data_IF_014427272060
#
_entry.id   IF_014427272060
#
_cell.length_a   1.000
_cell.length_b   1.000
_cell.length_c   1.000
_cell.angle_alpha   90.00
_cell.angle_beta   90.00
_cell.angle_gamma   90.00
#
_symmetry.space_group_name_H-M   'P 1'
#
loop_
_entity.id
_entity.type
_entity.pdbx_description
1 polymer ?
#
# COMPACT_ATOMS: atom_id res chain seq x y z
N UNK A 1 -8.46 21.35 -16.82
CA UNK A 1 -9.67 20.70 -16.09
C UNK A 1 -9.21 19.32 -16.15
N UNK A 2 -9.25 18.29 -14.69
CA UNK A 2 -8.57 17.23 -14.86
C UNK A 2 -10.25 16.62 -15.17
N UNK A 3 -10.33 15.69 -15.70
CA UNK A 3 -11.61 14.51 -16.02
C UNK A 3 -11.76 14.47 -14.45
N UNK A 4 -13.29 14.08 -14.01
CA UNK A 4 -13.67 13.61 -13.01
C UNK A 4 -13.35 12.12 -12.73
N UNK A 5 -13.65 11.12 -14.18
CA UNK A 5 -13.67 9.89 -14.48
C UNK A 5 -11.82 9.55 -14.04
N UNK A 6 -10.87 10.44 -14.02
CA UNK A 6 -9.54 10.19 -13.60
C UNK A 6 -8.69 10.48 -12.16
N UNK A 7 -9.94 11.63 -11.67
CA UNK A 7 -10.04 12.09 -10.42
C UNK A 7 -10.19 11.04 -9.26
N UNK A 8 -10.63 10.45 -9.77
CA UNK A 8 -11.79 8.91 -9.14
C UNK A 8 -11.26 8.29 -8.93
N UNK A 9 -10.06 7.71 -10.21
CA UNK A 9 -9.40 6.72 -10.51
C UNK A 9 -7.79 6.61 -9.26
N UNK A 10 -7.37 8.15 -9.23
CA UNK A 10 -6.19 8.70 -8.52
C UNK A 10 -7.03 8.55 -6.83
N UNK A 11 -8.12 8.79 -6.57
CA UNK A 11 -8.65 8.88 -5.47
C UNK A 11 -8.44 7.16 -4.65
N UNK A 12 -9.09 6.37 -5.96
CA UNK A 12 -8.69 5.14 -5.81
C UNK A 12 -7.62 4.55 -5.35
N UNK A 13 -6.72 5.39 -6.07
CA UNK A 13 -5.25 4.40 -5.89
C UNK A 13 -4.57 5.25 -4.72
N UNK A 14 -4.92 6.19 -4.38
CA UNK A 14 -4.47 6.94 -2.68
C UNK A 14 -4.84 5.46 -1.92
N UNK A 15 -5.88 5.07 -1.96
CA UNK A 15 -6.61 4.74 -0.81
C UNK A 15 -5.62 2.85 -1.10
N UNK A 16 -5.73 2.63 -2.18
CA UNK A 16 -5.27 1.21 -2.54
C UNK A 16 -3.79 1.38 -1.88
N UNK A 17 -3.19 2.64 -2.16
CA UNK A 17 -1.49 2.53 -1.71
C UNK A 17 -1.56 2.42 -0.12
N UNK A 18 -2.18 2.90 0.71
CA UNK A 18 -2.58 3.43 1.91
C UNK A 18 -2.64 1.69 2.76
N UNK A 19 -3.25 0.96 1.85
CA UNK A 19 -3.76 -0.48 2.91
C UNK A 19 -2.33 -1.20 2.13
N UNK A 20 -1.85 -1.09 0.84
CA UNK A 20 -0.72 -1.58 0.71
C UNK A 20 0.25 -1.35 1.66
N UNK A 21 0.31 0.40 2.35
CA UNK A 21 1.67 0.40 3.39
C UNK A 21 1.06 -0.21 4.35
N UNK A 22 0.48 -0.57 4.83
CA UNK A 22 -0.48 -1.05 6.20
C UNK A 22 -0.17 -2.64 5.94
N UNK A 23 -0.48 -3.32 4.82
CA UNK A 23 -0.43 -4.45 4.60
C UNK A 23 1.54 -5.34 4.98
N UNK A 24 2.35 -4.37 4.64
CA UNK A 24 3.76 -4.18 4.40
C UNK A 24 4.24 -4.12 6.07
N UNK A 25 3.42 -3.32 7.18
CA UNK A 25 3.78 -3.51 7.92
C UNK A 25 3.23 -4.03 8.89
N UNK A 26 2.16 -5.08 8.72
CA UNK A 26 1.34 -6.74 9.50
C UNK A 26 2.85 -7.80 9.00
N UNK A 27 3.43 -7.34 7.84
CA UNK A 27 4.49 -8.58 7.33
C UNK A 27 6.14 -7.73 8.20
N UNK A 28 6.00 -5.94 8.36
CA UNK A 28 7.00 -6.45 9.13
C UNK A 28 7.39 -7.00 10.54
N UNK A 29 5.88 -6.46 10.68
CA UNK A 29 5.53 -7.11 12.84
C UNK A 29 5.81 -8.35 13.00
N UNK A 30 5.51 -9.55 11.72
CA UNK A 30 5.56 -11.07 11.73
C UNK A 30 7.44 -10.90 11.78
N UNK A 31 8.11 -10.24 10.76
CA UNK A 31 9.45 -10.68 11.13
C UNK A 31 10.18 -10.15 11.74
N UNK A 32 9.83 -9.18 12.74
CA UNK A 32 10.23 -8.82 14.11
C UNK A 32 9.84 -9.58 14.84
N UNK A 33 9.05 -10.34 14.93
CA UNK A 33 8.23 -11.18 16.68
C UNK A 33 9.10 -12.82 15.71
N UNK A 34 9.49 -12.93 14.57
CA UNK A 34 10.65 -14.27 14.65
C UNK A 34 11.80 -13.45 14.32
N UNK A 35 12.13 -12.77 15.19
CA UNK A 35 13.48 -11.98 14.52
C UNK A 35 14.74 -12.42 13.52
N UNK A 36 13.93 -11.73 12.56
CA UNK A 36 14.38 -11.55 10.85
C UNK A 36 13.96 -10.15 10.50
N UNK A 37 15.52 -9.52 11.43
CA UNK A 37 15.67 -7.83 11.19
C UNK A 37 15.80 -7.71 9.44
N UNK A 38 16.09 -8.28 8.76
CA UNK A 38 17.03 -8.09 7.79
C UNK A 38 15.12 -8.13 6.92
N UNK A 39 14.00 -9.20 7.50
CA UNK A 39 12.87 -9.17 6.36
C UNK A 39 12.42 -7.95 7.04
N UNK A 40 11.97 -7.65 8.53
CA UNK A 40 12.04 -6.61 8.69
C UNK A 40 11.81 -5.16 8.14
N UNK A 41 12.90 -4.77 8.29
CA UNK A 41 12.98 -3.58 7.92
C UNK A 41 13.18 -3.84 6.10
N UNK A 42 13.25 -4.57 5.76
CA UNK A 42 12.70 -4.42 4.23
C UNK A 42 11.50 -3.89 4.01
N UNK A 43 10.13 -4.89 4.77
CA UNK A 43 8.99 -4.59 4.82
C UNK A 43 8.72 -3.24 4.96
N UNK A 44 9.60 -2.76 6.43
CA UNK A 44 9.19 -1.24 6.74
C UNK A 44 9.41 -0.35 5.63
N UNK A 45 10.75 -0.84 4.66
CA UNK A 45 10.90 0.50 4.02
C UNK A 45 9.77 0.61 2.56
N UNK A 46 9.61 -0.66 1.86
CA UNK A 46 8.19 -1.16 1.13
C UNK A 46 7.13 -0.04 1.54
N UNK A 47 6.75 -0.44 2.92
CA UNK A 47 5.54 -0.03 3.72
C UNK A 47 5.81 1.80 3.44
N UNK A 48 7.14 2.28 3.60
CA UNK A 48 7.44 3.75 3.25
C UNK A 48 6.92 4.22 1.73
N UNK A 49 7.52 3.46 1.34
CA UNK A 49 6.87 3.49 -0.31
C UNK A 49 6.02 4.38 -0.83
N UNK A 50 5.02 2.80 -0.18
CA UNK A 50 3.69 2.55 -0.86
C UNK A 50 3.16 4.05 0.09
N UNK A 51 3.02 4.63 1.29
CA UNK A 51 2.56 5.50 1.80
C UNK A 51 3.02 6.88 1.09
N UNK A 52 4.59 7.23 0.38
CA UNK A 52 4.71 7.53 -0.21
C UNK A 52 4.27 7.96 -1.70
N UNK A 53 3.88 6.93 -2.45
CA UNK A 53 3.25 7.16 -3.88
C UNK A 53 1.55 7.46 -3.05
N UNK A 54 1.56 7.08 -2.29
CA UNK A 54 -0.12 7.94 -2.19
C UNK A 54 0.05 9.32 -1.56
N UNK A 55 0.97 9.44 -1.06
CA UNK A 55 1.26 10.91 -0.88
C UNK A 55 1.80 12.10 -2.40
N UNK A 56 2.05 10.98 -3.65
CA UNK A 56 2.39 11.64 -4.76
C UNK A 56 0.79 11.88 -5.28
N UNK A 57 -0.29 10.89 -5.25
CA UNK A 57 -1.46 10.69 -5.82
C UNK A 57 -2.12 12.17 -4.99
N UNK A 58 -1.93 12.22 -3.92
CA UNK A 58 -2.60 13.11 -3.11
C UNK A 58 -2.19 14.40 -3.67
N UNK A 59 -0.74 14.73 -3.48
CA UNK A 59 -0.50 16.19 -3.76
C UNK A 59 -0.92 16.23 -5.42
N UNK A 60 -1.00 15.61 -6.08
CA UNK A 60 -1.67 15.74 -7.50
C UNK A 60 -2.88 16.37 -7.79
N UNK A 61 -3.82 15.63 -7.07
CA UNK A 61 -5.12 15.70 -7.10
C UNK A 61 -5.46 17.05 -6.34
N UNK A 62 -4.43 17.66 -5.07
CA UNK A 62 -5.07 18.92 -4.11
C UNK A 62 -4.38 20.07 -5.65
N UNK A 63 -3.03 19.92 -6.24
CA UNK A 63 -2.75 20.87 -7.25
C UNK A 63 -3.67 20.78 -8.04
N UNK A 64 -4.72 19.94 -8.48
CA UNK A 64 -5.34 20.42 -9.56
C UNK A 64 -7.23 20.49 -8.85
N UNK A 65 -7.07 21.16 -7.65
CA UNK A 65 -8.26 21.74 -7.11
C UNK A 65 -9.01 20.57 -7.19
N UNK A 66 -9.02 19.10 -7.18
CA UNK A 66 -9.71 17.86 -6.73
C UNK A 66 -9.82 17.50 -5.28
N UNK A 67 -11.13 17.05 -5.12
CA UNK A 67 -11.41 16.65 -3.45
C UNK A 67 -10.43 15.14 -4.04
N UNK A 68 -10.24 15.20 -1.90
CA UNK A 68 -9.20 13.93 -1.89
C UNK A 68 -10.54 13.18 -0.86
N UNK A 69 -10.64 11.83 -1.10
CA UNK A 69 -11.56 10.99 0.14
C UNK A 69 -10.90 10.01 0.52
N UNK A 70 -10.64 10.26 1.60
CA UNK A 70 -9.77 8.86 2.61
C UNK A 70 -10.82 7.72 2.97
N UNK A 71 -10.76 6.69 2.32
CA UNK A 71 -11.37 5.81 3.29
C UNK A 71 -11.15 4.94 4.25
N UNK A 72 -11.75 4.63 4.62
CA UNK A 72 -10.91 3.28 5.94
C UNK A 72 -10.16 2.49 5.26
N UNK A 73 -9.08 2.25 6.00
CA UNK A 73 -8.01 1.04 5.86
C UNK A 73 -8.17 -0.10 6.87
N UNK A 74 -8.57 -0.97 5.64
CA UNK A 74 -9.01 -2.53 6.51
C UNK A 74 -8.45 -2.78 7.28
N UNK A 75 -8.04 -3.68 8.45
CA UNK A 75 -7.21 -4.48 8.69
C UNK A 75 -6.63 -5.82 8.16
N UNK A 76 -5.42 -5.65 7.82
CA UNK A 76 -4.68 -6.81 7.13
C UNK A 76 -5.18 -8.30 7.79
N UNK A 77 -5.96 -9.09 7.08
CA UNK A 77 -5.84 -10.36 7.76
C UNK A 77 -5.29 -11.54 7.02
N UNK A 78 -4.25 -11.29 7.04
CA UNK A 78 -3.17 -12.12 6.40
C UNK A 78 -2.39 -13.08 7.47
N UNK A 79 -3.20 -14.43 7.19
CA UNK A 79 -2.20 -15.46 8.49
C UNK A 79 -0.97 -15.74 8.10
N UNK A 80 0.15 -15.93 8.86
CA UNK A 80 1.64 -15.90 8.68
C UNK A 80 1.99 -16.72 9.33
N UNK A 81 2.17 -18.41 9.06
CA UNK A 81 2.27 -19.18 9.67
C UNK A 81 3.76 -19.58 9.58
N UNK A 82 4.49 -19.02 8.07
CA UNK A 82 5.91 -19.38 8.14
C UNK A 82 6.53 -18.10 7.78
N UNK A 83 7.85 -18.16 7.46
CA UNK A 83 8.51 -16.81 6.71
C UNK A 83 8.13 -16.68 5.06
N UNK A 84 7.78 -17.84 4.62
CA UNK A 84 7.50 -17.88 2.83
C UNK A 84 6.20 -17.10 3.13
N UNK A 85 5.20 -17.31 3.86
CA UNK A 85 3.76 -16.80 3.63
C UNK A 85 3.85 -15.40 3.27
N UNK A 86 4.50 -14.29 4.07
CA UNK A 86 4.75 -12.90 3.96
C UNK A 86 5.18 -12.65 2.59
N UNK A 87 5.99 -13.20 2.38
CA UNK A 87 6.71 -13.06 0.83
C UNK A 87 5.67 -13.37 -0.49
N UNK A 88 5.35 -14.71 -0.40
CA UNK A 88 3.76 -15.09 -1.32
C UNK A 88 2.88 -13.69 -1.60
N UNK A 89 2.79 -13.40 -0.10
CA UNK A 89 1.26 -12.25 -0.26
C UNK A 89 2.13 -11.53 -0.98
N UNK A 90 3.25 -10.80 -0.22
CA UNK A 90 3.77 -9.44 -1.10
C UNK A 90 3.71 -9.96 -2.55
N UNK A 91 4.44 -10.38 -3.36
CA UNK A 91 4.33 -10.92 -4.62
C UNK A 91 3.20 -10.83 -5.11
N UNK A 92 1.56 -11.36 -4.32
CA UNK A 92 0.43 -11.17 -5.41
C UNK A 92 -0.19 -10.16 -4.83
N UNK A 93 0.25 -9.23 -3.93
CA UNK A 93 -0.27 -7.88 -3.97
C UNK A 93 0.54 -7.21 -5.13
N UNK A 94 1.55 -7.33 -5.09
CA UNK A 94 2.47 -6.07 -6.31
C UNK A 94 1.64 -6.45 -7.19
N UNK A 95 1.19 -7.72 -7.91
CA UNK A 95 0.78 -7.97 -9.23
C UNK A 95 -0.51 -7.37 -9.10
N UNK A 96 -1.20 -7.71 -8.25
CA UNK A 96 -2.60 -7.16 -8.27
C UNK A 96 -2.46 -5.35 -8.14
N UNK A 97 -1.91 -4.61 -7.78
CA UNK A 97 -1.80 -3.42 -7.67
C UNK A 97 -1.31 -2.62 -8.84
N UNK A 98 -0.53 -3.97 -9.61
CA UNK A 98 0.09 -3.41 -11.29
C UNK A 98 -0.99 -3.38 -11.83
N UNK A 99 -1.65 -4.61 -12.04
CA UNK A 99 -2.97 -4.92 -12.85
C UNK A 99 -4.35 -3.57 -12.81
N UNK A 100 -3.90 -3.42 -10.82
CA UNK A 100 -5.30 -2.32 -10.77
C UNK A 100 -4.29 -0.69 -11.29
N UNK A 101 -3.41 -0.38 -11.97
CA UNK A 101 -2.98 0.99 -12.35
C UNK A 101 -2.74 0.72 -13.76
N UNK A 102 -2.67 -0.64 -14.54
CA UNK A 102 -2.68 -0.28 -15.86
C UNK A 102 -4.08 -0.99 -16.70
#
# INVERSE_FOLDING_TARGET
>A
MMNAHVANLLNEQINKEFYSAYLYLDFANYFERTGLAGFANYFKVQAQEERDHAMMFYQYLQDNDQLVTLEGIARPESRLDDMMAPLRQALEHEEFVTASIN
#
